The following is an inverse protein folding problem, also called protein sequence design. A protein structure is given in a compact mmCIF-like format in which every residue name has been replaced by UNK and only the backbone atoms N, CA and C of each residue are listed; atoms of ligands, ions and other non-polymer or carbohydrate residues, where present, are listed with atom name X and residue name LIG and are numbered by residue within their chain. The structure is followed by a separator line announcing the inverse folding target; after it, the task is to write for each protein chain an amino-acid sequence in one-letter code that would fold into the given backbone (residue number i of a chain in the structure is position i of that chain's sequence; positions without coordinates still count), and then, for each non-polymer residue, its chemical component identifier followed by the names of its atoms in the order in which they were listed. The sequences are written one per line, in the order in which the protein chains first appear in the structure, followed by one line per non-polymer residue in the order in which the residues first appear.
data_IF_025337589292
#
_entry.id   IF_025337589292
#
_cell.length_a   1.000
_cell.length_b   1.000
_cell.length_c   1.000
_cell.angle_alpha   90.00
_cell.angle_beta   90.00
_cell.angle_gamma   90.00
#
_symmetry.space_group_name_H-M   'P 1'
#
loop_
_entity.id
_entity.type
_entity.pdbx_description
1 polymer ?
#
# COMPACT_ATOMS: atom_id res chain seq x y z
N UNK A 1 -8.83 -6.49 -13.69
CA UNK A 1 -9.31 -4.64 -13.85
C UNK A 1 -9.60 -4.15 -12.46
N UNK A 2 -9.81 -5.40 -11.81
CA UNK A 2 -10.42 -4.94 -9.98
C UNK A 2 -8.79 -4.07 -9.39
N UNK A 3 -7.82 -4.33 -9.49
CA UNK A 3 -6.63 -3.39 -9.12
C UNK A 3 -6.25 -1.91 -9.73
N UNK A 4 -7.30 -1.25 -10.63
CA UNK A 4 -7.03 -0.46 -11.43
C UNK A 4 -8.09 0.33 -10.87
N UNK A 5 -8.10 1.41 -10.71
CA UNK A 5 -9.63 2.02 -10.31
C UNK A 5 -9.42 4.16 -10.10
N UNK A 6 -10.15 4.57 -10.85
CA UNK A 6 -10.43 5.73 -10.35
C UNK A 6 -11.74 6.09 -9.84
N UNK A 7 -11.81 6.66 -8.38
CA UNK A 7 -12.13 7.02 -8.08
C UNK A 7 -13.77 6.05 -7.21
N UNK A 8 -12.69 4.87 -7.17
CA UNK A 8 -13.77 3.87 -6.92
C UNK A 8 -13.98 2.59 -8.22
N UNK A 9 -13.89 3.34 -9.05
CA UNK A 9 -14.83 2.66 -10.19
C UNK A 9 -13.17 1.85 -11.39
N UNK A 10 -13.64 0.62 -11.38
CA UNK A 10 -12.78 -0.18 -11.96
C UNK A 10 -12.69 0.16 -13.43
N UNK A 11 -11.55 0.16 -14.13
CA UNK A 11 -11.39 0.52 -15.20
C UNK A 11 -12.28 -0.46 -16.04
N UNK A 12 -12.47 0.57 -17.42
CA UNK A 12 -13.27 -0.26 -18.50
C UNK A 12 -12.73 -1.74 -19.16
N UNK A 13 -13.49 -2.20 -19.74
CA UNK A 13 -13.06 -3.44 -20.16
C UNK A 13 -12.49 -3.07 -21.77
N UNK A 14 -13.19 -1.91 -22.21
CA UNK A 14 -12.50 -1.20 -23.45
C UNK A 14 -11.40 -1.01 -23.53
N UNK A 15 -11.24 0.20 -22.13
CA UNK A 15 -9.95 0.20 -21.78
C UNK A 15 -8.77 -0.20 -22.15
N UNK A 16 -9.15 -1.39 -21.81
CA UNK A 16 -8.06 -2.52 -21.25
C UNK A 16 -7.88 -3.20 -22.40
N UNK A 17 -9.41 -3.64 -23.61
CA UNK A 17 -9.03 -4.11 -25.12
C UNK A 17 -8.30 -3.19 -25.85
N UNK A 18 -8.24 -1.99 -26.04
CA UNK A 18 -7.59 -0.40 -26.60
C UNK A 18 -6.23 -0.87 -26.38
N UNK A 19 -5.87 -0.76 -25.17
CA UNK A 19 -4.34 -0.54 -24.73
C UNK A 19 -3.63 -1.93 -25.24
N UNK A 20 -4.61 -3.00 -24.73
CA UNK A 20 -3.58 -4.74 -24.86
C UNK A 20 -3.52 -4.45 -27.01
N UNK A 21 -4.89 -4.31 -27.54
CA UNK A 21 -4.21 -4.14 -28.99
C UNK A 21 -3.50 -3.12 -29.50
N UNK A 22 -3.33 -1.77 -29.14
CA UNK A 22 -2.12 -1.04 -29.79
C UNK A 22 -0.59 -1.21 -29.05
N UNK A 23 -0.59 -2.23 -27.94
CA UNK A 23 0.46 -2.32 -27.76
C UNK A 23 1.29 -4.14 -27.62
N UNK A 24 0.16 -4.84 -28.64
CA UNK A 24 0.58 -6.16 -28.32
C UNK A 24 1.59 -6.59 -29.23
N UNK A 25 2.12 -6.08 -30.34
CA UNK A 25 3.36 -6.62 -30.86
C UNK A 25 4.37 -5.91 -29.97
N UNK A 26 4.60 -5.46 -28.99
CA UNK A 26 5.37 -4.34 -28.66
C UNK A 26 5.74 -5.53 -27.31
N UNK A 27 4.34 -5.91 -26.81
CA UNK A 27 4.23 -6.82 -25.40
C UNK A 27 4.69 -8.19 -25.80
N UNK A 28 4.42 -8.61 -27.15
CA UNK A 28 5.19 -10.03 -27.99
C UNK A 28 6.84 -10.06 -27.74
N UNK A 29 7.21 -8.77 -28.61
CA UNK A 29 8.77 -8.75 -29.24
C UNK A 29 9.66 -8.36 -27.91
N UNK A 30 8.93 -8.16 -26.71
CA UNK A 30 9.71 -7.97 -25.45
C UNK A 30 9.70 -8.45 -24.03
N UNK A 31 8.70 -9.40 -24.51
CA UNK A 31 8.22 -10.88 -23.80
C UNK A 31 7.92 -10.20 -22.24
N UNK A 32 7.15 -9.17 -22.23
CA UNK A 32 6.92 -8.62 -20.87
C UNK A 32 5.56 -9.52 -20.21
N UNK A 33 5.92 -9.68 -18.65
CA UNK A 33 5.36 -10.42 -18.03
C UNK A 33 3.82 -9.59 -17.71
N UNK A 34 2.87 -10.89 -17.25
CA UNK A 34 1.25 -10.04 -17.26
C UNK A 34 1.66 -8.57 -15.97
N UNK A 35 2.07 -9.07 -14.97
CA UNK A 35 2.26 -7.41 -14.55
C UNK A 35 2.77 -6.75 -14.76
N UNK A 36 3.79 -6.52 -15.61
CA UNK A 36 4.35 -5.32 -16.15
C UNK A 36 3.52 -4.91 -17.18
N UNK A 37 3.08 -5.95 -18.08
CA UNK A 37 1.80 -5.62 -18.67
C UNK A 37 0.64 -4.42 -18.22
N UNK A 38 0.27 -4.67 -17.05
CA UNK A 38 -0.62 -4.26 -15.63
C UNK A 38 -0.09 -2.98 -15.57
N UNK A 39 1.18 -2.84 -15.13
CA UNK A 39 1.59 -1.63 -14.56
C UNK A 39 1.62 -0.28 -15.79
N UNK A 40 1.46 -1.08 -16.73
CA UNK A 40 1.98 -0.08 -18.02
C UNK A 40 0.33 0.50 -18.53
N UNK A 41 -0.52 -0.30 -18.56
CA UNK A 41 -1.98 0.01 -18.24
C UNK A 41 -2.38 0.88 -17.56
N UNK A 42 -1.77 0.53 -16.04
CA UNK A 42 -2.31 1.21 -15.08
C UNK A 42 -1.67 3.07 -15.27
N UNK A 43 -0.50 2.96 -15.62
CA UNK A 43 0.35 4.37 -15.60
C UNK A 43 -0.33 5.07 -17.22
N UNK A 44 -0.60 4.54 -18.21
CA UNK A 44 -1.70 4.95 -18.84
C UNK A 44 -2.79 5.31 -19.27
N UNK A 45 -3.65 4.52 -18.29
CA UNK A 45 -4.59 4.80 -17.89
C UNK A 45 -4.94 6.06 -16.89
N UNK A 46 -4.17 6.03 -15.84
CA UNK A 46 -4.34 7.02 -15.47
C UNK A 46 -3.73 8.35 -16.12
N UNK A 47 -2.73 8.39 -16.88
CA UNK A 47 -2.34 9.79 -17.48
C UNK A 47 -3.51 10.40 -18.57
N UNK A 48 -4.32 9.50 -19.07
CA UNK A 48 -5.08 10.01 -20.32
C UNK A 48 -6.67 10.25 -19.33
N UNK A 49 -7.02 9.82 -18.13
CA UNK A 49 -7.50 10.41 -17.20
C UNK A 49 -7.29 11.54 -16.34
N UNK A 50 -5.77 12.00 -16.20
CA UNK A 50 -5.31 12.90 -15.65
C UNK A 50 -5.63 12.92 -14.46
N UNK A 51 -5.83 12.34 -13.52
CA UNK A 51 -6.17 11.71 -12.39
C UNK A 51 -4.89 12.76 -11.39
N UNK A 52 -5.50 13.40 -10.19
CA UNK A 52 -5.23 14.57 -9.43
C UNK A 52 -3.75 13.89 -8.39
N UNK A 53 -4.37 12.41 -8.31
CA UNK A 53 -3.27 11.73 -7.20
C UNK A 53 -3.34 10.00 -7.76
N UNK A 54 -2.29 9.33 -7.59
CA UNK A 54 -2.13 8.00 -8.46
C UNK A 54 -1.47 7.34 -6.79
N UNK A 55 -2.32 6.63 -5.93
CA UNK A 55 -1.57 5.26 -5.21
C UNK A 55 -1.38 3.97 -5.71
N UNK A 56 0.04 3.58 -5.59
CA UNK A 56 0.39 3.22 -6.67
C UNK A 56 1.11 1.91 -5.53
N UNK A 57 0.78 0.58 -5.03
CA UNK A 57 0.88 -0.15 -4.62
C UNK A 57 2.00 -1.31 -5.07
N UNK A 58 3.27 -1.37 -4.43
CA UNK A 58 4.19 -2.49 -5.18
C UNK A 58 3.70 -3.84 -5.17
N UNK A 59 4.26 -4.35 -6.37
CA UNK A 59 3.94 -5.71 -6.62
C UNK A 59 4.49 -6.60 -5.81
N UNK A 60 5.71 -6.65 -5.54
CA UNK A 60 6.52 -7.29 -4.66
C UNK A 60 8.02 -6.82 -4.87
N UNK A 61 8.36 -6.78 -3.49
CA UNK A 61 9.91 -6.28 -3.38
C UNK A 61 9.54 -4.61 -2.88
N UNK A 62 10.22 -3.72 -4.09
CA UNK A 62 10.89 -2.68 -4.47
C UNK A 62 11.89 -2.30 -5.23
N UNK A 63 12.94 -2.88 -5.06
CA UNK A 63 14.06 -2.00 -6.21
C UNK A 63 13.56 -2.22 -7.40
N UNK A 64 13.18 -3.24 -8.19
CA UNK A 64 13.21 -4.39 -9.14
C UNK A 64 11.63 -4.39 -9.47
N UNK A 65 11.00 -3.92 -8.83
CA UNK A 65 9.55 -3.79 -8.95
C UNK A 65 8.79 -2.96 -10.06
N UNK A 66 8.37 -2.87 -11.67
CA UNK A 66 7.87 -2.86 -12.63
C UNK A 66 6.85 -1.07 -12.33
N UNK A 67 6.90 -1.10 -11.23
CA UNK A 67 5.70 0.22 -10.44
C UNK A 67 7.16 1.28 -9.85
N UNK A 68 8.27 1.16 -9.89
CA UNK A 68 9.44 1.66 -8.78
C UNK A 68 10.25 2.64 -10.10
N UNK A 69 9.57 3.01 -11.63
CA UNK A 69 10.36 3.34 -12.61
C UNK A 69 9.63 5.21 -11.94
N UNK A 70 8.56 5.23 -11.34
CA UNK A 70 8.01 6.86 -10.92
C UNK A 70 9.19 7.34 -10.06
N UNK A 71 9.06 8.85 -9.55
CA UNK A 71 9.44 9.72 -8.88
C UNK A 71 8.07 10.18 -7.91
N UNK A 72 7.78 9.41 -7.09
CA UNK A 72 6.41 9.76 -6.22
C UNK A 72 6.43 10.91 -5.57
N UNK A 73 5.48 11.84 -4.79
CA UNK A 73 5.77 12.80 -3.84
C UNK A 73 6.00 12.27 -2.52
N UNK A 74 5.53 11.24 -1.91
CA UNK A 74 5.99 10.09 -0.91
C UNK A 74 6.01 8.81 -0.77
N UNK A 75 7.02 8.14 -0.32
CA UNK A 75 6.82 6.83 -0.49
C UNK A 75 6.64 6.22 1.06
N UNK A 76 6.19 5.44 0.82
CA UNK A 76 5.30 4.80 2.41
C UNK A 76 5.78 3.14 2.15
N UNK A 77 6.93 2.56 3.28
CA UNK A 77 6.71 1.09 3.22
C UNK A 77 5.98 0.87 4.82
N UNK A 78 5.01 0.11 4.98
CA UNK A 78 4.26 -0.27 5.74
C UNK A 78 4.79 -0.97 7.25
N UNK A 79 5.43 -2.03 6.86
CA UNK A 79 5.70 -3.22 7.80
C UNK A 79 7.17 -4.02 7.00
N UNK A 80 7.93 -4.54 7.20
CA UNK A 80 8.30 -5.61 6.80
C UNK A 80 8.10 -7.36 7.57
N UNK A 81 7.80 -7.91 7.08
CA UNK A 81 7.21 -9.61 7.61
C UNK A 81 8.07 -10.18 6.62
N UNK A 82 8.33 -11.87 6.90
CA UNK A 82 9.17 -12.96 6.24
C UNK A 82 8.01 -13.00 4.88
N UNK A 83 8.36 -12.87 3.92
CA UNK A 83 7.30 -13.16 2.83
C UNK A 83 8.12 -13.53 1.70
N UNK A 84 7.39 -13.94 0.49
CA UNK A 84 8.05 -14.43 -1.08
C UNK A 84 9.89 -14.95 -0.87
N UNK A 85 10.00 -15.28 -0.02
CA UNK A 85 11.41 -16.11 0.93
C UNK A 85 12.48 -16.56 -0.89
N UNK A 86 11.53 -17.16 -1.79
CA UNK A 86 11.92 -17.64 -2.67
C UNK A 86 12.58 -16.45 -3.95
N UNK A 87 11.99 -15.33 -3.71
CA UNK A 87 12.44 -13.88 -4.72
C UNK A 87 12.88 -12.64 -3.67
N UNK A 88 13.11 -12.73 -2.34
CA UNK A 88 13.00 -11.35 -1.76
C UNK A 88 14.36 -12.10 -0.57
N UNK A 89 14.80 -13.16 -0.65
CA UNK A 89 16.06 -13.76 0.20
C UNK A 89 15.01 -14.29 1.49
N UNK A 90 15.76 -15.05 2.35
CA UNK A 90 15.59 -15.75 3.28
C UNK A 90 15.51 -14.96 4.53
N UNK A 91 16.20 -13.51 4.69
CA UNK A 91 16.24 -13.04 6.13
C UNK A 91 15.69 -11.30 6.01
N UNK A 92 15.67 -10.82 6.92
CA UNK A 92 14.01 -9.68 6.97
C UNK A 92 14.79 -8.44 6.41
N UNK A 93 16.29 -8.11 6.94
CA UNK A 93 16.93 -7.54 6.20
C UNK A 93 17.66 -7.30 4.31
N UNK A 94 17.50 -8.45 4.02
CA UNK A 94 17.22 -8.65 2.61
C UNK A 94 16.42 -7.81 2.03
N UNK A 95 15.10 -8.59 2.28
CA UNK A 95 13.87 -7.71 2.41
C UNK A 95 13.21 -6.36 2.66
N UNK A 96 14.10 -6.14 3.28
CA UNK A 96 14.08 -4.87 4.07
C UNK A 96 14.68 -3.65 2.98
N UNK A 97 16.02 -4.17 2.53
CA UNK A 97 16.61 -3.66 1.57
C UNK A 97 16.03 -3.26 -0.06
N UNK A 98 15.53 -4.29 -0.31
CA UNK A 98 14.64 -4.55 -1.47
C UNK A 98 13.36 -3.63 -1.68
N UNK A 99 12.82 -3.14 -0.31
CA UNK A 99 11.94 -2.50 -0.20
C UNK A 99 12.19 -1.00 -0.01
N UNK A 100 13.55 -0.91 0.77
CA UNK A 100 13.87 0.51 0.81
C UNK A 100 14.61 1.03 -0.86
N UNK A 101 14.52 0.13 -1.75
CA UNK A 101 14.66 0.46 -3.33
C UNK A 101 13.75 1.60 -3.63
N UNK A 102 12.47 1.65 -2.67
CA UNK A 102 11.43 2.45 -3.76
C UNK A 102 11.53 4.21 -2.59
N UNK A 103 12.93 4.29 -2.07
CA UNK A 103 12.89 5.40 -1.66
C UNK A 103 13.76 5.91 -2.94
N UNK A 104 13.45 7.42 -3.16
CA UNK A 104 13.69 8.43 -3.66
C UNK A 104 14.57 10.01 -3.59
N UNK A 105 15.31 9.84 -4.82
CA UNK A 105 16.20 11.55 -4.19
C UNK A 105 15.39 12.44 -3.94
N UNK A 106 15.70 13.26 -2.41
CA UNK A 106 14.95 14.39 -1.82
C UNK A 106 13.15 13.91 -2.04
N UNK A 107 12.54 12.91 -2.13
CA UNK A 107 11.63 12.64 -1.75
C UNK A 107 11.20 11.79 -0.26
N UNK A 108 10.36 12.71 0.89
CA UNK A 108 10.06 11.93 1.83
C UNK A 108 9.89 10.20 2.10
N UNK A 109 10.14 9.30 2.75
CA UNK A 109 9.31 8.64 3.24
C UNK A 109 8.61 8.22 4.30
N UNK A 110 7.45 7.70 4.66
CA UNK A 110 7.05 7.21 6.20
C UNK A 110 7.52 5.71 5.74
N UNK A 111 7.95 5.42 7.18
CA UNK A 111 7.84 3.84 7.82
C UNK A 111 6.99 3.59 8.47
N UNK A 112 5.80 2.36 8.43
CA UNK A 112 4.65 2.61 9.46
C UNK A 112 5.01 1.66 10.81
N UNK A 113 5.82 1.55 10.93
CA UNK A 113 6.11 0.03 11.66
C UNK A 113 8.26 -0.12 11.88
N UNK A 114 8.38 0.40 13.29
CA UNK A 114 9.91 0.69 13.15
C UNK A 114 10.17 -0.59 14.18
N UNK A 115 11.03 -1.26 13.51
CA UNK A 115 12.05 -2.82 13.67
C UNK A 115 12.91 -2.51 13.72
N UNK A 116 13.60 -2.65 14.94
CA UNK A 116 15.00 -2.17 15.49
C UNK A 116 16.34 -3.13 14.34
N UNK A 117 15.84 -4.53 14.25
CA UNK A 117 17.04 -4.97 13.73
C UNK A 117 16.88 -4.60 11.90
N UNK A 118 16.17 -4.10 11.48
CA UNK A 118 16.24 -3.22 10.38
C UNK A 118 15.99 -2.01 9.64
N UNK A 119 15.83 -0.97 11.00
CA UNK A 119 15.97 0.06 10.88
C UNK A 119 16.59 1.01 10.37
N UNK A 120 17.90 0.87 10.72
CA UNK A 120 19.71 1.09 10.14
C UNK A 120 19.26 1.30 8.89
N UNK A 121 18.82 -0.06 7.99
CA UNK A 121 18.92 -0.21 6.54
C UNK A 121 17.82 1.21 5.72
N UNK A 122 16.54 1.27 6.86
CA UNK A 122 15.47 2.71 6.33
C UNK A 122 16.25 4.08 5.97
N UNK A 123 17.32 4.36 7.00
CA UNK A 123 18.11 5.04 7.86
C UNK A 123 18.87 5.58 6.84
N UNK A 124 20.16 4.38 6.18
CA UNK A 124 20.99 4.33 5.58
C UNK A 124 20.64 4.61 4.10
N UNK A 125 19.64 4.07 3.95
CA UNK A 125 18.92 4.34 2.52
C UNK A 125 18.25 6.08 2.19
N UNK A 126 18.01 6.75 2.87
CA UNK A 126 17.01 7.70 3.24
C UNK A 126 18.10 8.52 3.01
N UNK A 127 19.08 8.67 4.22
CA UNK A 127 20.58 9.03 3.80
C UNK A 127 21.00 9.30 2.70
N UNK A 128 21.48 8.42 1.94
CA UNK A 128 22.06 7.77 0.31
C UNK A 128 21.08 8.81 -0.36
N UNK A 129 20.15 8.96 -0.20
CA UNK A 129 19.23 9.56 -1.01
C UNK A 129 18.66 11.16 -0.94
N UNK A 130 19.21 11.96 0.47
CA UNK A 130 18.82 12.78 1.04
C UNK A 130 17.20 12.71 1.20
N UNK A 131 16.91 11.88 1.30
CA UNK A 131 15.39 11.95 1.79
C UNK A 131 14.95 11.42 3.56
N UNK A 132 13.83 13.06 3.78
CA UNK A 132 13.55 13.25 4.76
C UNK A 132 12.63 11.78 5.45
N UNK A 133 12.92 11.02 6.30
CA UNK A 133 12.34 10.09 7.04
C UNK A 133 12.12 10.00 8.17
N UNK A 134 10.93 9.58 7.96
CA UNK A 134 10.06 9.75 9.44
C UNK A 134 9.13 7.94 10.19
N UNK A 135 9.30 7.62 11.28
CA UNK A 135 8.65 6.82 11.56
C UNK A 135 7.25 7.34 12.11
N UNK A 136 6.23 6.49 11.56
CA UNK A 136 4.87 6.46 11.42
C UNK A 136 4.33 6.10 13.56
N UNK A 137 4.62 5.09 13.72
CA UNK A 137 4.64 4.99 15.17
C UNK A 137 5.22 5.48 16.32
N UNK A 138 6.08 6.44 16.09
CA UNK A 138 6.82 7.35 16.78
C UNK A 138 5.59 8.78 17.48
N UNK A 139 4.56 8.95 16.62
CA UNK A 139 3.20 9.72 16.64
C UNK A 139 2.06 8.79 17.35
N UNK A 140 1.52 9.52 18.06
CA UNK A 140 -0.04 9.37 18.16
C UNK A 140 -1.11 9.97 17.72
N UNK A 141 -2.31 9.51 17.29
CA UNK A 141 -3.14 9.72 16.70
C UNK A 141 -4.43 9.33 17.27
N UNK A 142 -4.69 9.84 18.55
CA UNK A 142 -5.90 8.98 19.29
C UNK A 142 -7.40 10.01 18.79
N UNK A 143 -7.51 11.03 18.08
CA UNK A 143 -8.80 11.37 17.85
C UNK A 143 -9.32 11.11 16.59
N UNK A 144 -8.94 9.70 15.62
CA UNK A 144 -10.01 9.15 14.61
C UNK A 144 -10.32 7.75 14.51
N UNK A 145 -10.96 7.33 14.05
CA UNK A 145 -11.44 5.67 14.11
C UNK A 145 -11.73 5.92 12.97
N UNK A 146 -11.64 4.37 12.15
CA UNK A 146 -11.69 3.76 11.11
C UNK A 146 -12.60 2.80 11.16
N UNK A 147 -13.49 2.65 9.96
CA UNK A 147 -14.17 1.99 10.00
C UNK A 147 -13.52 0.31 9.73
N UNK A 148 -12.78 0.11 9.25
CA UNK A 148 -11.98 -1.55 8.97
C UNK A 148 -11.17 -1.56 10.42
N UNK A 149 -11.80 -3.12 10.95
CA UNK A 149 -11.92 -3.38 12.42
C UNK A 149 -10.09 -4.44 12.23
N UNK A 150 -9.73 -4.50 13.58
CA UNK A 150 -8.78 -5.48 13.70
C UNK A 150 -7.38 -4.59 14.36
N UNK A 151 -6.74 -5.18 15.25
CA UNK A 151 -5.84 -4.16 16.13
C UNK A 151 -4.14 -3.83 15.52
N UNK A 152 -4.30 -4.46 14.17
CA UNK A 152 -3.41 -3.76 12.98
C UNK A 152 -3.62 -3.03 12.13
N UNK A 153 -5.12 -2.61 12.10
CA UNK A 153 -5.59 -1.40 11.58
C UNK A 153 -5.15 -0.17 12.41
N UNK A 154 -5.27 0.13 13.69
CA UNK A 154 -4.44 1.07 14.38
C UNK A 154 -3.41 1.67 13.48
N UNK A 155 -2.05 0.43 13.70
CA UNK A 155 -0.94 0.65 13.08
C UNK A 155 -1.13 1.37 11.80
N UNK A 156 -1.66 0.73 10.82
CA UNK A 156 -1.89 1.17 9.03
C UNK A 156 -2.77 2.13 9.39
N UNK A 157 -3.72 2.82 10.03
CA UNK A 157 -4.09 4.48 10.61
C UNK A 157 -3.12 5.26 11.30
N UNK A 158 -2.02 5.13 11.68
CA UNK A 158 -0.81 5.68 11.95
C UNK A 158 0.02 6.19 10.62
N UNK A 159 0.25 4.91 10.16
CA UNK A 159 1.30 5.15 9.05
C UNK A 159 0.19 6.28 7.64
N UNK A 160 -1.03 6.22 7.76
CA UNK A 160 -2.12 6.71 7.24
C UNK A 160 -2.25 8.45 7.48
N UNK A 161 -1.96 8.84 8.43
CA UNK A 161 -2.33 9.84 9.24
C UNK A 161 -1.05 10.71 8.89
N UNK A 162 0.28 9.77 8.87
CA UNK A 162 1.63 10.43 8.90
C UNK A 162 1.75 11.23 7.73
N UNK A 163 1.23 9.79 6.51
CA UNK A 163 0.91 10.28 5.05
C UNK A 163 0.39 11.13 4.75
N UNK A 164 -0.54 11.65 5.10
CA UNK A 164 -1.28 12.48 4.69
C UNK A 164 -0.65 13.81 5.43
N UNK A 165 -0.13 13.94 6.70
CA UNK A 165 0.29 15.02 7.17
C UNK A 165 1.27 15.50 6.62
N UNK A 166 2.08 14.51 5.77
CA UNK A 166 3.41 15.00 4.71
C UNK A 166 2.77 15.93 3.47
N UNK A 167 1.78 15.31 2.91
CA UNK A 167 1.18 15.96 2.15
C UNK A 167 0.81 16.74 1.86
N UNK A 168 -0.34 17.23 3.39
CA UNK A 168 -0.62 18.67 3.75
C UNK A 168 0.77 19.27 3.72
N UNK A 169 1.50 19.37 4.57
CA UNK A 169 2.88 20.07 4.42
C UNK A 169 3.27 20.54 2.35
N UNK A 170 3.02 19.78 1.89
CA UNK A 170 3.20 19.82 0.52
C UNK A 170 2.42 20.64 -0.42
N UNK A 171 1.81 21.60 0.59
CA UNK A 171 0.23 21.56 -0.49
C UNK A 171 -0.87 21.09 -0.79
N UNK A 172 -0.93 19.88 -0.57
CA UNK A 172 -2.11 19.04 -0.79
C UNK A 172 -3.35 19.63 -0.07
N UNK A 173 -4.35 19.88 -0.70
CA UNK A 173 -5.75 20.15 0.05
C UNK A 173 -6.26 19.47 1.18
N UNK A 174 -5.83 18.84 2.28
CA UNK A 174 -6.46 17.91 2.89
C UNK A 174 -6.94 18.84 4.00
N UNK A 175 -7.89 18.67 4.81
CA UNK A 175 -8.46 18.65 5.70
C UNK A 175 -8.89 17.61 6.55
N UNK A 176 -9.24 18.03 8.35
CA UNK A 176 -9.46 16.62 8.64
C UNK A 176 -10.75 16.43 8.70
N UNK A 177 -12.27 16.87 8.41
CA UNK A 177 -13.22 16.53 7.95
C UNK A 177 -13.11 15.52 6.34
N UNK A 178 -11.73 15.67 5.76
CA UNK A 178 -11.69 15.02 4.58
C UNK A 178 -11.36 13.31 5.34
N UNK A 179 -10.08 14.06 6.37
CA UNK A 179 -9.70 12.86 7.06
C UNK A 179 -10.74 11.67 7.60
N UNK A 180 -11.20 12.43 8.55
CA UNK A 180 -12.04 11.53 9.23
C UNK A 180 -13.58 10.90 8.56
N UNK A 181 -13.76 11.97 7.32
CA UNK A 181 -14.80 11.02 6.78
C UNK A 181 -14.35 9.89 5.60
N UNK A 182 -12.86 9.67 5.11
CA UNK A 182 -12.77 9.20 4.34
C UNK A 182 -12.11 7.71 5.67
N UNK A 183 -11.57 8.08 6.71
CA UNK A 183 -11.16 6.74 7.57
C UNK A 183 -12.83 6.10 8.38
N UNK A 184 -13.48 6.50 8.50
CA UNK A 184 -14.83 6.25 8.93
C UNK A 184 -15.48 5.44 7.48
N UNK A 185 -15.38 5.64 6.68
CA UNK A 185 -16.10 5.07 5.20
C UNK A 185 -14.78 4.57 4.27
N UNK A 186 -13.95 3.96 4.89
CA UNK A 186 -12.95 3.21 4.08
C UNK A 186 -13.58 2.09 3.47
N UNK A 187 -14.69 0.75 3.58
CA UNK A 187 -14.84 0.21 3.08
C UNK A 187 -16.42 0.37 1.89
N UNK A 188 -16.99 1.63 2.40
CA UNK A 188 -18.14 2.30 1.45
C UNK A 188 -17.12 2.59 0.38
N UNK A 189 -16.11 3.16 0.29
CA UNK A 189 -15.91 4.43 -0.56
C UNK A 189 -14.88 3.54 -1.37
N UNK A 190 -14.37 2.39 -1.15
CA UNK A 190 -13.17 1.77 -1.61
C UNK A 190 -13.64 0.42 -1.70
N UNK A 191 -14.85 -0.29 -1.44
CA UNK A 191 -15.57 -1.68 -1.55
C UNK A 191 -14.37 -2.63 -1.23
N UNK A 192 -13.57 -2.15 -0.42
CA UNK A 192 -13.03 -3.24 0.26
C UNK A 192 -13.32 -4.42 1.23
N UNK A 193 -12.98 -5.28 0.24
CA UNK A 193 -13.55 -6.70 1.62
C UNK A 193 -12.26 -7.65 1.88
N UNK A 194 -13.15 -8.30 2.81
CA UNK A 194 -11.62 -9.15 3.45
C UNK A 194 -10.68 -8.65 4.34
N UNK A 195 -11.25 -7.91 5.00
CA UNK A 195 -10.59 -7.31 6.20
C UNK A 195 -11.14 -7.40 7.49
N UNK A 196 -11.12 -8.78 8.32
CA UNK A 196 -12.19 -8.66 9.03
C UNK A 196 -13.38 -8.41 9.16
N UNK A 197 -14.09 -8.87 7.72
CA UNK A 197 -15.10 -8.45 7.20
C UNK A 197 -16.44 -9.53 8.25
N UNK A 198 -17.39 -8.61 8.49
CA UNK A 198 -18.35 -9.71 8.90
C UNK A 198 -19.47 -9.79 8.06
N UNK A 199 -19.54 -11.28 7.46
CA UNK A 199 -20.78 -11.72 6.69
C UNK A 199 -21.91 -11.61 7.08
N UNK A 200 -21.58 -12.39 8.26
CA UNK A 200 -22.86 -12.60 8.93
C UNK A 200 -23.02 -12.60 10.50
N UNK A 201 -23.69 -12.36 11.31
CA UNK A 201 -23.71 -11.87 12.73
C UNK A 201 -23.85 -13.18 13.91
N UNK A 202 -24.97 -13.44 12.98
CA UNK A 202 -26.02 -15.03 13.74
C UNK A 202 -25.99 -16.44 12.94
N UNK A 203 -25.05 -17.59 12.89
CA UNK A 203 -23.36 -16.87 13.73
C UNK A 203 -22.90 -16.55 13.27
N UNK A 204 -21.70 -16.23 13.93
CA UNK A 204 -20.77 -14.95 13.30
C UNK A 204 -20.03 -15.53 12.32
N UNK A 205 -19.65 -14.94 11.21
CA UNK A 205 -18.87 -15.60 9.84
C UNK A 205 -18.19 -14.28 9.37
N UNK A 206 -16.73 -14.57 9.77
CA UNK A 206 -15.71 -13.35 9.56
C UNK A 206 -14.76 -13.87 8.20
N UNK A 207 -14.84 -12.63 7.57
CA UNK A 207 -13.65 -13.14 6.41
C UNK A 207 -12.09 -12.64 6.52
N UNK A 208 -11.56 -12.98 6.27
CA UNK A 208 -10.07 -12.23 6.28
C UNK A 208 -9.53 -12.98 5.27
N UNK A 209 -8.72 -12.13 4.37
CA UNK A 209 -7.47 -12.68 3.30
C UNK A 209 -6.17 -12.93 4.18
N UNK A 210 -6.05 -12.87 5.50
CA UNK A 210 -4.57 -12.98 6.08
C UNK A 210 -3.84 -14.17 5.66
N UNK A 211 -3.05 -14.11 4.94
CA UNK A 211 -2.30 -15.80 4.80
C UNK A 211 -0.75 -15.66 4.96
N UNK A 212 -0.10 -14.94 5.57
CA UNK A 212 0.80 -15.17 6.39
C UNK A 212 0.85 -15.38 7.57
N UNK A 213 1.88 -15.88 8.54
CA UNK A 213 2.27 -16.36 9.76
C UNK A 213 1.70 -14.54 10.50
N UNK A 214 2.47 -13.70 10.48
CA UNK A 214 2.21 -12.60 11.07
C UNK A 214 0.92 -11.65 10.94
N UNK A 215 0.23 -12.14 9.53
CA UNK A 215 -1.58 -11.56 9.47
C UNK A 215 -1.77 -12.36 10.12
N UNK A 216 -2.38 -13.78 10.66
CA UNK A 216 -3.31 -15.16 10.82
C UNK A 216 -2.62 -14.48 12.28
N UNK A 217 -1.92 -14.26 12.77
CA UNK A 217 -1.15 -14.06 14.30
C UNK A 217 -2.62 -13.29 14.80
N UNK A 218 -2.41 -12.33 14.25
CA UNK A 218 -3.80 -11.15 14.23
C UNK A 218 -5.12 -11.62 14.35
N UNK A 219 -5.19 -12.24 13.87
CA UNK A 219 -6.45 -12.89 13.16
C UNK A 219 -6.94 -14.00 13.87
N UNK A 220 -6.26 -14.74 14.53
CA UNK A 220 -6.04 -15.38 15.56
C UNK A 220 -6.61 -14.96 17.61
N UNK A 221 -5.71 -13.99 17.94
CA UNK A 221 -5.79 -13.21 19.02
C UNK A 221 -7.03 -12.57 19.11
N UNK A 222 -8.02 -12.17 18.09
CA UNK A 222 -9.38 -12.05 17.99
C UNK A 222 -10.32 -12.28 17.88
N UNK A 223 -10.20 -13.61 17.30
CA UNK A 223 -10.97 -14.77 17.75
C UNK A 223 -11.17 -15.28 19.19
N UNK A 224 -10.10 -15.21 19.76
CA UNK A 224 -10.26 -15.83 20.73
C UNK A 224 -11.20 -14.94 22.16
N UNK A 225 -10.83 -13.22 22.02
CA UNK A 225 -11.44 -12.16 21.98
C UNK A 225 -12.69 -12.02 22.28
N UNK A 226 -13.18 -12.29 20.98
CA UNK A 226 -14.71 -12.19 20.86
C UNK A 226 -15.59 -13.51 21.14
N UNK A 227 -14.87 -14.36 21.65
CA UNK A 227 -15.34 -16.05 22.04
C UNK A 227 -15.72 -15.64 24.07
N UNK A 228 -15.29 -14.97 24.51
CA UNK A 228 -15.49 -14.73 25.66
C UNK A 228 -16.29 -13.32 25.89
#
# INVERSE_FOLDING_TARGET
RDRIRINGDMISKDSVSEFMNDNLDFFKSNNLSFFEMTVGLAFDYFSNNKVDIAIIEVGMGGRLDSTNIITPVLSVITNISIDHTKFLGSNISDIAKEKAGIIKKNIPVVIGETQDEIKSIFIDASNAKSAEIVFADDFIYDNYDCDLKGNYQRKNMQTVLKALEILQQNDYKINDGHIINGLKKVSLNTGLKGRWEVIQNKPLIISDTAHNTAAVSYTHLRANETSS
#
